data_IF_030815537366
#
_entry.id   IF_030815537366
#
_cell.length_a   1.000
_cell.length_b   1.000
_cell.length_c   1.000
_cell.angle_alpha   90.00
_cell.angle_beta   90.00
_cell.angle_gamma   90.00
#
_symmetry.space_group_name_H-M   'P 1'
#
loop_
_entity.id
_entity.type
_entity.pdbx_description
1 polymer ?
#
# COMPACT_ATOMS: atom_id res chain seq x y z
N UNK A 1 -54.40 33.21 -36.02
CA UNK A 1 -54.26 32.39 -35.04
C UNK A 1 -54.86 32.44 -33.39
N UNK A 2 -53.95 33.31 -32.97
CA UNK A 2 -53.70 33.99 -31.09
C UNK A 2 -54.49 34.39 -30.63
N UNK A 3 -55.50 35.09 -31.70
CA UNK A 3 -56.61 35.70 -30.99
C UNK A 3 -57.71 35.07 -31.05
N UNK A 4 -58.26 33.53 -31.42
CA UNK A 4 -59.21 32.79 -31.96
C UNK A 4 -58.67 31.88 -30.54
N UNK A 5 -57.90 31.61 -29.90
CA UNK A 5 -57.37 31.09 -29.12
C UNK A 5 -56.98 31.89 -27.36
N UNK A 6 -57.23 33.07 -27.70
CA UNK A 6 -57.18 33.94 -26.38
C UNK A 6 -55.86 34.24 -25.80
N UNK A 7 -54.95 34.12 -26.60
CA UNK A 7 -53.45 34.70 -26.01
C UNK A 7 -52.89 35.65 -26.77
N UNK A 8 -51.73 36.27 -26.10
CA UNK A 8 -51.76 37.60 -26.13
C UNK A 8 -50.35 37.30 -27.57
N UNK A 9 -50.86 37.98 -28.59
CA UNK A 9 -49.59 38.02 -30.01
C UNK A 9 -48.75 39.03 -29.57
N UNK A 10 -48.07 39.53 -28.48
CA UNK A 10 -47.18 40.01 -28.48
C UNK A 10 -46.38 39.34 -26.93
N UNK A 11 -46.94 38.56 -26.82
CA UNK A 11 -46.11 37.46 -25.55
C UNK A 11 -45.95 35.96 -25.96
N UNK A 12 -44.75 35.79 -26.16
CA UNK A 12 -44.88 34.09 -26.33
C UNK A 12 -45.50 33.00 -25.34
N UNK A 13 -45.42 33.38 -24.20
CA UNK A 13 -45.99 32.83 -22.99
C UNK A 13 -46.92 33.50 -22.14
N UNK A 14 -47.80 33.26 -22.83
CA UNK A 14 -49.09 34.02 -21.69
C UNK A 14 -49.55 34.48 -20.51
N UNK A 15 -49.68 33.19 -19.83
CA UNK A 15 -49.52 32.93 -18.50
C UNK A 15 -48.70 32.96 -17.85
N UNK A 16 -47.26 32.82 -18.03
CA UNK A 16 -46.41 32.87 -17.68
C UNK A 16 -45.83 31.86 -16.87
N UNK A 17 -46.21 30.54 -17.26
CA UNK A 17 -45.53 29.29 -16.52
C UNK A 17 -44.31 28.69 -16.63
N UNK A 18 -43.28 29.32 -17.87
CA UNK A 18 -42.26 28.58 -18.56
C UNK A 18 -42.75 28.37 -19.50
N UNK A 19 -43.88 27.64 -20.39
CA UNK A 19 -44.03 26.63 -21.37
C UNK A 19 -44.28 28.05 -22.52
N UNK A 20 -44.24 27.99 -23.24
CA UNK A 20 -44.79 29.09 -25.04
C UNK A 20 -46.19 28.24 -25.16
N UNK A 21 -47.02 29.25 -25.81
CA UNK A 21 -47.96 28.89 -26.56
C UNK A 21 -48.67 27.79 -26.92
N UNK A 22 -47.04 27.90 -27.94
CA UNK A 22 -47.09 27.24 -28.98
C UNK A 22 -46.25 26.17 -28.72
N UNK A 23 -45.68 25.22 -28.07
CA UNK A 23 -45.36 24.49 -27.09
C UNK A 23 -46.81 23.74 -26.03
N UNK A 24 -47.27 24.35 -25.91
CA UNK A 24 -48.54 24.34 -24.69
C UNK A 24 -49.74 22.96 -25.97
N UNK A 25 -49.94 23.78 -26.64
CA UNK A 25 -51.15 23.86 -28.26
C UNK A 25 -50.09 21.90 -28.41
N UNK A 26 -49.07 21.74 -28.71
CA UNK A 26 -48.27 20.11 -28.98
C UNK A 26 -48.52 19.56 -27.57
N UNK A 27 -48.37 19.96 -26.33
CA UNK A 27 -48.53 19.28 -24.88
C UNK A 27 -49.92 19.00 -24.58
N UNK A 28 -50.68 19.89 -25.30
CA UNK A 28 -52.60 20.34 -25.44
C UNK A 28 -52.51 20.72 -23.63
N UNK A 29 -52.14 21.44 -23.15
CA UNK A 29 -52.41 21.96 -22.07
C UNK A 29 -53.13 23.38 -22.35
N UNK A 30 -53.34 24.02 -21.51
CA UNK A 30 -54.02 25.50 -21.48
C UNK A 30 -53.13 26.63 -21.64
N UNK A 31 -52.77 27.09 -22.88
CA UNK A 31 -52.05 28.68 -22.84
C UNK A 31 -52.18 29.70 -21.90
N UNK A 32 -53.39 29.74 -21.07
CA UNK A 32 -54.37 31.40 -20.38
C UNK A 32 -54.50 30.15 -19.49
N UNK A 33 -53.61 29.16 -18.62
CA UNK A 33 -53.71 28.80 -17.37
C UNK A 33 -52.96 28.02 -16.84
N UNK A 34 -51.87 28.52 -16.39
CA UNK A 34 -50.82 28.10 -16.07
C UNK A 34 -50.36 27.11 -15.17
N UNK A 35 -51.45 26.20 -15.29
CA UNK A 35 -51.74 25.40 -14.00
C UNK A 35 -53.18 24.20 -14.76
N UNK A 36 -52.68 23.74 -15.60
CA UNK A 36 -53.74 23.18 -16.44
C UNK A 36 -54.74 22.15 -15.92
N UNK A 37 -54.16 21.45 -14.97
CA UNK A 37 -54.82 20.21 -14.37
C UNK A 37 -55.04 20.66 -12.75
N UNK A 38 -55.01 21.89 -12.17
CA UNK A 38 -55.07 22.25 -11.10
C UNK A 38 -54.49 21.56 -10.14
N UNK A 39 -53.61 20.83 -9.81
CA UNK A 39 -52.95 19.95 -9.07
C UNK A 39 -51.95 20.69 -7.79
N UNK A 40 -51.61 22.34 -8.50
CA UNK A 40 -50.79 23.37 -7.56
C UNK A 40 -49.42 23.26 -8.46
N UNK A 41 -49.03 22.63 -8.94
CA UNK A 41 -48.00 22.32 -10.12
C UNK A 41 -48.23 23.26 -10.87
N UNK A 42 -47.17 24.51 -11.92
CA UNK A 42 -47.08 25.12 -13.21
C UNK A 42 -46.90 24.15 -14.44
N UNK A 43 -47.48 24.02 -15.39
CA UNK A 43 -47.07 23.07 -16.60
C UNK A 43 -45.97 23.14 -17.00
N UNK A 44 -44.59 24.29 -16.57
CA UNK A 44 -43.79 24.26 -17.33
C UNK A 44 -42.23 23.81 -16.37
N UNK A 45 -43.14 23.14 -15.09
CA UNK A 45 -42.39 22.43 -13.69
C UNK A 45 -42.99 20.76 -13.49
N UNK A 46 -44.29 20.63 -14.36
CA UNK A 46 -44.68 19.55 -14.32
C UNK A 46 -44.55 18.29 -15.90
N UNK A 47 -44.35 17.05 -14.99
CA UNK A 47 -43.79 16.33 -16.20
C UNK A 47 -45.21 15.74 -16.68
N UNK A 48 -46.49 15.82 -15.72
CA UNK A 48 -47.47 14.78 -16.19
C UNK A 48 -48.72 16.31 -16.36
N UNK A 49 -48.59 17.34 -17.06
CA UNK A 49 -49.28 18.75 -16.40
C UNK A 49 -51.02 18.57 -17.20
N UNK A 50 -51.19 17.33 -17.38
CA UNK A 50 -52.57 16.72 -16.85
C UNK A 50 -53.24 16.10 -16.85
N UNK A 51 -52.41 15.36 -15.58
CA UNK A 51 -52.64 14.45 -14.83
C UNK A 51 -52.95 15.17 -13.42
N UNK A 52 -53.54 15.68 -12.36
CA UNK A 52 -54.16 16.11 -11.26
C UNK A 52 -53.39 15.21 -9.81
N UNK A 53 -53.18 14.00 -9.59
CA UNK A 53 -52.61 13.13 -9.42
C UNK A 53 -50.50 13.12 -9.14
N UNK A 54 -50.74 13.09 -10.20
CA UNK A 54 -48.55 13.48 -10.45
C UNK A 54 -48.36 14.37 -11.06
N UNK A 55 -47.19 14.72 -10.68
CA UNK A 55 -46.46 15.71 -10.95
C UNK A 55 -44.76 15.89 -11.38
N UNK A 56 -44.23 15.14 -10.73
CA UNK A 56 -42.87 14.53 -11.09
C UNK A 56 -42.94 13.01 -11.91
N UNK A 57 -41.95 12.79 -12.16
CA UNK A 57 -41.06 11.54 -12.92
C UNK A 57 -39.04 11.31 -12.97
N UNK A 58 -39.41 11.37 -11.87
CA UNK A 58 -37.83 11.10 -11.35
C UNK A 58 -36.53 10.17 -11.82
N UNK A 59 -37.22 9.29 -12.76
CA UNK A 59 -36.47 8.37 -12.86
C UNK A 59 -36.63 8.62 -15.26
N UNK A 60 -38.00 8.88 -15.29
CA UNK A 60 -38.71 9.53 -16.52
C UNK A 60 -38.73 8.01 -16.98
N UNK A 61 -39.37 7.17 -16.47
CA UNK A 61 -39.78 5.79 -17.04
C UNK A 61 -41.33 6.13 -17.66
N UNK A 62 -42.05 7.52 -17.30
CA UNK A 62 -43.29 8.04 -17.89
C UNK A 62 -44.43 7.16 -17.16
N UNK A 63 -44.29 7.26 -16.16
CA UNK A 63 -45.02 6.39 -14.43
C UNK A 63 -44.57 7.79 -13.67
N UNK A 64 -45.82 8.32 -12.89
CA UNK A 64 -45.22 9.74 -11.90
C UNK A 64 -44.90 9.17 -10.58
N UNK A 65 -44.28 9.74 -10.08
CA UNK A 65 -43.47 9.12 -8.63
C UNK A 65 -44.53 8.74 -7.51
N UNK A 66 -45.90 9.34 -7.83
CA UNK A 66 -46.86 8.96 -6.36
C UNK A 66 -47.76 7.28 -6.98
N UNK A 67 -47.31 6.94 -8.58
CA UNK A 67 -47.85 5.09 -8.83
C UNK A 67 -46.82 4.43 -9.22
N UNK A 68 -45.45 5.34 -9.00
CA UNK A 68 -44.30 4.68 -9.41
C UNK A 68 -44.01 3.51 -7.83
N UNK A 69 -43.36 2.96 -7.96
CA UNK A 69 -42.69 1.80 -6.52
C UNK A 69 -41.05 1.86 -6.39
N UNK A 70 -40.20 2.01 -7.51
CA UNK A 70 -39.14 2.23 -7.52
C UNK A 70 -38.75 4.15 -8.43
N UNK A 71 -38.97 4.86 -7.81
CA UNK A 71 -38.69 6.25 -8.29
C UNK A 71 -37.73 6.62 -8.67
N UNK A 72 -36.71 5.83 -8.49
CA UNK A 72 -35.63 6.47 -9.30
C UNK A 72 -34.66 5.39 -10.11
N UNK A 73 -35.22 4.12 -9.95
CA UNK A 73 -35.03 2.85 -10.82
C UNK A 73 -33.55 2.18 -10.68
N UNK A 74 -33.16 2.36 -9.43
CA UNK A 74 -32.08 1.87 -8.82
C UNK A 74 -32.06 0.26 -8.50
N UNK A 75 -33.43 -0.43 -8.59
CA UNK A 75 -33.54 -1.65 -8.01
C UNK A 75 -33.99 -2.12 -6.94
N UNK A 76 -34.11 -0.89 -6.04
CA UNK A 76 -35.00 -1.71 -4.87
C UNK A 76 -36.32 -0.62 -4.78
N UNK A 77 -37.32 -1.28 -3.62
CA UNK A 77 -38.65 -0.22 -3.76
C UNK A 77 -38.44 1.11 -3.11
N UNK A 78 -39.20 2.12 -2.89
CA UNK A 78 -39.46 3.44 -1.92
C UNK A 78 -39.39 2.84 -0.70
N UNK A 79 -40.34 1.83 -0.40
CA UNK A 79 -40.57 0.95 0.93
C UNK A 79 -39.57 0.51 1.10
N UNK A 80 -38.94 -0.24 0.57
CA UNK A 80 -37.36 -0.95 0.97
C UNK A 80 -36.36 0.41 1.47
N UNK A 81 -36.30 1.82 0.19
CA UNK A 81 -35.02 2.82 0.53
C UNK A 81 -35.82 3.54 2.06
N UNK A 82 -36.87 3.57 2.18
CA UNK A 82 -37.36 4.55 3.25
C UNK A 82 -36.75 3.28 4.50
N UNK A 83 -36.87 2.39 4.60
CA UNK A 83 -36.20 0.88 5.57
C UNK A 83 -35.55 1.50 5.52
N UNK A 84 -34.78 1.53 4.82
CA UNK A 84 -32.98 1.08 4.54
C UNK A 84 -32.60 2.75 5.10
N UNK A 85 -32.99 3.92 5.18
CA UNK A 85 -32.90 5.20 5.04
C UNK A 85 -32.30 6.02 3.93
N UNK A 86 -32.74 5.19 2.81
CA UNK A 86 -32.14 5.94 1.38
C UNK A 86 -32.81 6.56 0.87
N UNK A 87 -32.79 7.20 -0.24
CA UNK A 87 -33.41 8.30 -0.60
C UNK A 87 -34.30 7.93 -2.23
N UNK A 88 -35.40 7.96 -2.06
CA UNK A 88 -36.74 7.05 -2.89
C UNK A 88 -36.52 8.10 -4.47
N UNK A 89 -35.85 9.00 -4.48
CA UNK A 89 -35.71 9.81 -5.47
C UNK A 89 -34.61 10.15 -6.38
N UNK A 90 -33.06 9.37 -5.45
CA UNK A 90 -31.93 9.77 -5.74
C UNK A 90 -31.19 8.36 -5.59
N UNK A 91 -30.65 7.84 -6.75
CA UNK A 91 -30.37 6.39 -7.12
C UNK A 91 -29.20 6.09 -6.50
N UNK A 92 -28.66 7.15 -5.66
CA UNK A 92 -27.14 7.24 -5.14
C UNK A 92 -27.14 8.01 -3.61
N UNK A 93 -27.73 7.84 -2.51
CA UNK A 93 -27.56 8.52 -1.58
C UNK A 93 -26.67 9.13 -0.97
N UNK A 94 -25.53 8.44 -0.80
CA UNK A 94 -24.30 8.86 -0.72
C UNK A 94 -23.41 9.41 -1.59
N UNK A 95 -23.55 9.15 -2.78
CA UNK A 95 -22.76 10.38 -3.81
C UNK A 95 -21.23 9.41 -4.38
N UNK A 96 -21.34 7.89 -4.07
CA UNK A 96 -19.95 7.77 -4.49
C UNK A 96 -19.83 7.27 -5.63
N UNK A 97 -20.89 7.31 -6.50
CA UNK A 97 -20.75 6.40 -7.69
C UNK A 97 -21.68 5.20 -7.72
N UNK A 98 -22.33 4.28 -6.75
CA UNK A 98 -22.85 3.28 -6.81
C UNK A 98 -24.75 3.28 -6.38
N UNK A 99 -25.43 2.74 -7.36
CA UNK A 99 -26.53 2.59 -6.91
C UNK A 99 -26.81 1.94 -5.50
N UNK A 100 -27.66 2.32 -4.60
CA UNK A 100 -28.77 2.23 -3.49
C UNK A 100 -28.64 0.53 -3.64
N UNK A 101 -29.53 0.44 -4.69
CA UNK A 101 -29.60 -0.83 -5.03
C UNK A 101 -28.18 -1.92 -5.30
N UNK A 102 -27.63 -1.51 -5.80
CA UNK A 102 -26.16 -2.24 -6.27
C UNK A 102 -25.67 -2.52 -4.89
N UNK A 103 -25.79 -1.18 -4.15
CA UNK A 103 -24.77 -1.06 -2.38
C UNK A 103 -25.58 -2.96 -2.05
N UNK A 104 -26.82 -2.47 -1.53
CA UNK A 104 -27.48 -3.50 -0.89
C UNK A 104 -27.17 -5.07 -1.39
N UNK A 105 -26.83 -5.34 -2.68
CA UNK A 105 -27.13 -6.42 -2.70
C UNK A 105 -25.77 -7.16 -3.04
N UNK A 106 -24.58 -6.08 -2.81
CA UNK A 106 -23.05 -6.18 -2.69
C UNK A 106 -22.91 -6.66 -1.37
N UNK A 107 -23.66 -5.55 -0.28
CA UNK A 107 -23.67 -5.71 0.96
C UNK A 107 -22.70 -4.75 1.63
N UNK A 108 -21.82 -3.08 1.11
CA UNK A 108 -21.83 -1.49 1.21
C UNK A 108 -23.03 -1.67 1.89
N UNK A 109 -22.41 -0.33 2.42
CA UNK A 109 -23.82 0.70 2.99
C UNK A 109 -24.07 1.85 2.51
N UNK A 110 -25.51 1.83 1.79
CA UNK A 110 -25.78 3.21 0.85
C UNK A 110 -25.65 4.64 1.28
N UNK A 111 -25.31 4.44 3.06
CA UNK A 111 -25.62 5.76 3.16
C UNK A 111 -23.79 5.84 4.09
N UNK A 112 -23.06 5.42 3.77
CA UNK A 112 -21.92 5.66 3.99
C UNK A 112 -20.65 5.43 2.72
N UNK A 113 -20.46 6.70 2.24
CA UNK A 113 -19.60 6.21 0.75
C UNK A 113 -18.29 5.45 0.59
N UNK A 114 -17.82 4.90 1.95
CA UNK A 114 -16.60 4.11 2.32
C UNK A 114 -16.82 3.17 3.30
N UNK A 115 -17.45 2.39 3.02
CA UNK A 115 -17.84 1.17 3.66
C UNK A 115 -17.12 0.31 4.96
N UNK A 116 -15.39 0.38 4.63
CA UNK A 116 -14.93 0.13 5.53
C UNK A 116 -14.02 0.64 6.18
N UNK A 117 -13.86 2.26 6.08
CA UNK A 117 -13.38 3.11 6.62
C UNK A 117 -11.72 3.18 5.98
N UNK A 118 -11.46 2.86 5.41
CA UNK A 118 -10.47 3.04 4.76
C UNK A 118 -9.55 4.29 4.35
N UNK A 119 -10.38 4.84 3.48
CA UNK A 119 -10.42 6.07 3.44
C UNK A 119 -10.26 6.29 1.47
N UNK A 120 -10.78 4.90 1.03
CA UNK A 120 -11.17 5.37 -0.23
C UNK A 120 -12.65 5.39 -0.30
N UNK A 121 -13.55 5.45 -1.47
CA UNK A 121 -14.82 4.91 -1.39
C UNK A 121 -15.46 3.89 -2.14
N UNK A 122 -16.61 3.48 -2.14
CA UNK A 122 -16.88 1.64 -2.61
C UNK A 122 -16.68 1.60 -4.21
N UNK A 123 -17.11 3.14 -4.40
CA UNK A 123 -17.09 3.22 -6.10
C UNK A 123 -15.43 3.45 -6.68
N UNK A 124 -14.89 4.35 -6.10
CA UNK A 124 -13.35 4.48 -6.21
C UNK A 124 -12.64 2.59 -6.65
N UNK A 125 -13.17 1.96 -5.34
CA UNK A 125 -12.58 0.50 -4.99
C UNK A 125 -13.29 -0.18 -6.53
N UNK A 126 -14.59 -0.65 -6.33
CA UNK A 126 -14.48 -0.81 -7.95
C UNK A 126 -14.07 -0.65 -9.08
N UNK A 127 -13.57 0.35 -8.95
CA UNK A 127 -12.61 1.14 -10.30
C UNK A 127 -11.68 0.76 -10.11
N UNK A 128 -11.09 0.47 -8.86
CA UNK A 128 -9.48 0.22 -9.16
C UNK A 128 -9.57 -1.65 -8.83
N UNK A 129 -10.55 -2.31 -8.38
CA UNK A 129 -10.86 -3.75 -7.99
C UNK A 129 -10.76 -4.17 -6.81
N UNK A 130 -10.12 -3.36 -6.04
CA UNK A 130 -10.20 -3.76 -4.35
C UNK A 130 -11.77 -4.12 -3.68
N UNK A 131 -11.65 -4.44 -2.50
CA UNK A 131 -12.68 -5.04 -1.96
C UNK A 131 -13.58 -3.95 -1.19
N UNK A 132 -14.99 -3.47 -1.31
CA UNK A 132 -15.16 -2.25 -0.39
C UNK A 132 -15.17 -2.45 0.61
N UNK A 133 -15.27 -3.58 1.49
CA UNK A 133 -15.49 -4.37 2.58
C UNK A 133 -14.15 -4.81 3.37
N UNK A 134 -13.17 -4.92 3.05
CA UNK A 134 -11.63 -5.46 3.18
C UNK A 134 -10.72 -4.25 3.18
N UNK A 135 -10.74 -3.36 4.14
CA UNK A 135 -9.40 -1.90 4.22
C UNK A 135 -8.35 -2.54 3.93
N UNK A 136 -7.80 -3.67 3.42
CA UNK A 136 -6.34 -3.75 3.26
C UNK A 136 -6.84 -5.33 2.22
N UNK A 137 -6.62 -5.01 1.11
CA UNK A 137 -7.49 -6.02 -0.09
C UNK A 137 -6.31 -7.07 -0.02
N UNK A 138 -5.10 -6.73 -0.09
CA UNK A 138 -3.48 -7.34 -0.78
C UNK A 138 -2.96 -7.73 0.80
N UNK A 139 -3.81 -7.88 2.00
CA UNK A 139 -2.70 -8.12 3.50
C UNK A 139 -1.68 -7.49 3.83
N UNK A 140 -1.13 -6.83 3.50
CA UNK A 140 0.50 -6.56 4.08
C UNK A 140 0.19 -5.69 4.83
N UNK A 141 -1.01 -5.43 5.75
CA UNK A 141 -1.17 -3.81 6.79
C UNK A 141 -0.91 -2.77 6.50
N UNK A 142 -1.03 -2.20 5.28
CA UNK A 142 -0.92 -1.24 4.71
C UNK A 142 -2.87 -0.82 4.11
N UNK A 143 -3.61 0.32 4.12
CA UNK A 143 -4.41 0.04 4.49
C UNK A 143 -4.69 0.61 2.48
N UNK A 144 -5.75 0.15 1.74
CA UNK A 144 -5.86 0.60 -0.14
C UNK A 144 -5.92 2.04 -0.31
N UNK A 145 -6.76 2.59 1.02
CA UNK A 145 -6.75 4.27 0.68
C UNK A 145 -4.84 4.84 1.20
N UNK A 146 -4.26 4.19 2.05
CA UNK A 146 -3.14 4.43 1.99
C UNK A 146 -2.00 4.39 1.45
N UNK A 147 -2.49 3.36 0.68
CA UNK A 147 -1.65 2.60 -0.81
C UNK A 147 -1.30 3.59 -1.98
N UNK A 148 -2.98 3.79 -2.08
CA UNK A 148 -2.93 5.18 -2.80
C UNK A 148 -2.24 6.66 -2.94
N UNK A 149 -1.94 7.16 -1.71
CA UNK A 149 -1.55 8.55 -1.16
C UNK A 149 -0.12 7.68 -1.56
N UNK A 150 0.70 7.05 -0.98
CA UNK A 150 2.01 6.62 -0.93
C UNK A 150 2.57 6.26 -2.28
N UNK A 151 1.59 5.56 -3.40
CA UNK A 151 1.76 5.63 -4.28
C UNK A 151 2.07 3.78 -4.44
N UNK A 152 2.15 3.03 -3.40
CA UNK A 152 1.97 1.40 -3.96
C UNK A 152 0.84 1.40 -4.56
N UNK A 153 0.43 -0.41 -4.72
CA UNK A 153 -0.83 -0.88 -5.32
C UNK A 153 -1.72 -2.02 -4.18
N UNK A 154 -2.40 -1.96 -4.18
CA UNK A 154 -3.27 -2.28 -3.16
C UNK A 154 -3.62 -3.46 -3.72
N UNK A 155 -2.96 -4.08 -4.70
CA UNK A 155 -3.48 -5.49 -5.44
C UNK A 155 -2.31 -6.26 -4.77
N UNK A 156 -0.91 -5.38 -4.69
CA UNK A 156 0.46 -6.37 -4.44
C UNK A 156 0.78 -6.21 -3.25
N UNK A 157 1.11 -7.12 -2.51
CA UNK A 157 1.45 -6.55 -0.70
C UNK A 157 2.91 -6.31 -1.30
N UNK A 158 4.34 -6.22 -1.99
CA UNK A 158 5.33 -5.93 -2.11
C UNK A 158 5.51 -5.22 -3.59
N UNK A 159 5.13 -4.06 -4.06
CA UNK A 159 5.30 -3.10 -4.49
C UNK A 159 6.73 -3.26 -5.59
N UNK A 160 7.94 -3.30 -4.64
CA UNK A 160 8.88 -2.83 -5.54
C UNK A 160 9.60 -4.56 -5.88
N UNK A 161 8.92 -5.77 -5.24
CA UNK A 161 9.28 -7.06 -5.34
C UNK A 161 10.84 -6.96 -4.71
N UNK A 162 11.37 -6.83 -3.12
CA UNK A 162 12.45 -6.64 -2.72
C UNK A 162 12.64 -7.85 -1.28
N UNK A 163 11.59 -8.30 -1.20
CA UNK A 163 11.23 -9.00 -0.72
C UNK A 163 10.52 -9.19 1.08
N UNK A 164 10.09 -7.79 1.56
CA UNK A 164 9.59 -6.70 2.41
C UNK A 164 8.17 -6.60 1.91
N UNK A 165 7.15 -6.04 2.73
CA UNK A 165 5.79 -6.08 2.21
C UNK A 165 6.01 -4.59 2.41
N UNK A 166 4.82 -3.56 1.52
CA UNK A 166 4.91 -2.31 1.57
C UNK A 166 4.68 -1.74 3.09
N UNK A 167 3.52 -2.29 4.04
CA UNK A 167 3.07 -2.03 5.13
C UNK A 167 4.40 -2.29 6.54
N UNK A 168 5.22 -3.08 5.91
CA UNK A 168 6.31 -3.23 6.41
C UNK A 168 7.39 -2.40 6.81
N UNK A 169 7.41 -2.07 5.52
CA UNK A 169 8.63 -1.10 5.00
C UNK A 169 8.34 0.27 5.40
N UNK A 170 6.68 0.94 5.54
CA UNK A 170 6.39 1.85 6.14
C UNK A 170 6.35 1.75 7.68
N UNK A 171 6.39 0.98 8.25
CA UNK A 171 6.77 0.19 9.81
C UNK A 171 8.18 0.53 10.38
N UNK A 172 9.07 0.38 9.08
CA UNK A 172 10.74 0.36 9.73
C UNK A 172 11.43 1.51 9.37
N UNK A 173 10.72 2.71 7.47
CA UNK A 173 11.27 3.71 7.18
C UNK A 173 11.70 3.06 6.29
N UNK A 174 11.99 2.23 5.59
CA UNK A 174 12.06 1.87 4.11
C UNK A 174 11.03 2.75 3.32
N UNK A 175 11.57 2.69 2.05
CA UNK A 175 10.84 3.21 0.48
C UNK A 175 10.62 1.97 -0.07
N UNK A 176 9.19 1.82 0.15
CA UNK A 176 8.43 0.64 -0.21
C UNK A 176 8.54 0.63 -2.33
N UNK A 177 8.97 1.60 -2.66
CA UNK A 177 8.90 1.76 -4.49
C UNK A 177 10.52 1.74 -4.54
N UNK A 178 11.60 1.30 -3.92
CA UNK A 178 12.67 1.13 -4.13
C UNK A 178 13.33 0.28 -3.40
N UNK A 179 13.87 -0.67 -3.78
CA UNK A 179 14.37 -2.29 -3.03
C UNK A 179 15.55 -2.07 -2.49
N UNK A 180 16.62 -0.88 -2.24
CA UNK A 180 17.49 -0.58 -1.90
C UNK A 180 17.37 0.59 -1.72
N UNK A 181 16.69 0.97 -0.35
CA UNK A 181 16.57 2.36 0.38
C UNK A 181 17.52 3.76 0.46
N UNK A 182 18.93 2.66 0.97
CA UNK A 182 20.40 3.20 1.46
C UNK A 182 21.52 3.35 0.35
N UNK A 183 20.97 2.37 -1.00
CA UNK A 183 21.58 2.33 -1.90
C UNK A 183 23.29 1.60 -1.35
N UNK A 184 23.56 0.79 -0.84
CA UNK A 184 24.46 0.12 -0.53
C UNK A 184 24.65 -1.41 -1.39
N UNK A 185 23.50 -2.02 -2.13
CA UNK A 185 23.83 -2.85 -3.16
C UNK A 185 23.13 -4.14 -2.30
N UNK A 186 22.76 -4.20 -1.43
CA UNK A 186 22.13 -5.19 -0.62
C UNK A 186 20.37 -4.76 -0.65
N UNK A 187 19.53 -5.49 -0.68
CA UNK A 187 17.53 -5.48 -0.69
C UNK A 187 17.66 -5.27 0.67
N UNK A 188 16.47 -4.55 0.79
CA UNK A 188 15.97 -4.14 2.35
C UNK A 188 15.71 -5.39 3.01
N UNK A 189 15.05 -6.21 1.77
CA UNK A 189 14.49 -7.45 2.67
C UNK A 189 15.24 -8.43 2.39
N UNK A 190 16.69 -8.62 2.29
CA UNK A 190 18.13 -9.07 2.26
C UNK A 190 18.51 -8.59 3.53
N UNK A 191 18.40 -7.69 3.90
CA UNK A 191 19.30 -6.78 4.86
C UNK A 191 18.75 -7.27 6.61
N UNK A 192 17.02 -7.28 6.47
CA UNK A 192 16.38 -7.99 7.11
C UNK A 192 16.73 -9.15 7.90
N UNK A 193 16.71 -10.00 6.29
CA UNK A 193 17.05 -11.44 6.45
C UNK A 193 18.60 -11.74 7.41
N UNK A 194 19.57 -10.95 6.93
CA UNK A 194 21.13 -10.90 7.17
C UNK A 194 21.69 -9.63 8.98
N UNK A 195 20.36 -9.15 8.94
CA UNK A 195 20.14 -8.54 10.45
C UNK A 195 21.12 -7.19 10.41
N UNK A 196 21.40 -6.61 9.30
CA UNK A 196 21.60 -5.17 9.09
C UNK A 196 20.42 -4.07 8.84
N UNK A 197 21.09 -3.23 8.81
CA UNK A 197 19.89 -1.79 9.13
C UNK A 197 19.44 -1.14 7.71
N UNK A 198 18.42 -1.16 6.90
CA UNK A 198 18.34 -1.09 5.77
C UNK A 198 18.26 0.54 5.51
N UNK A 199 18.65 0.75 5.98
CA UNK A 199 18.52 2.89 6.42
C UNK A 199 19.77 3.11 6.61
N UNK A 200 21.09 2.17 6.54
CA UNK A 200 22.30 3.00 7.16
C UNK A 200 23.35 1.55 6.23
N UNK A 201 23.86 2.49 5.22
CA UNK A 201 24.67 1.33 4.11
C UNK A 201 25.76 0.69 4.43
N UNK A 202 26.35 0.75 6.00
CA UNK A 202 27.54 0.60 6.90
C UNK A 202 26.96 0.11 7.88
N UNK A 203 26.25 -0.85 8.25
CA UNK A 203 25.72 -1.09 9.86
C UNK A 203 26.86 -1.06 10.98
N UNK A 204 28.39 -1.75 11.10
CA UNK A 204 29.12 -1.78 11.70
C UNK A 204 29.84 -0.47 12.35
N UNK A 205 29.93 0.20 10.64
CA UNK A 205 30.56 1.54 10.60
C UNK A 205 32.15 1.08 10.12
N UNK A 206 32.05 0.16 9.73
CA UNK A 206 33.62 -0.45 9.68
C UNK A 206 34.17 0.11 7.84
N UNK A 207 33.36 1.55 7.08
CA UNK A 207 33.52 1.77 6.00
C UNK A 207 33.28 0.67 4.69
N UNK A 208 33.47 -0.40 4.68
CA UNK A 208 33.05 -1.45 3.90
C UNK A 208 31.16 -1.69 3.68
N UNK A 209 30.66 -1.67 2.94
CA UNK A 209 28.93 -1.80 2.59
C UNK A 209 29.02 -2.78 2.89
N UNK A 210 27.31 -2.97 3.07
CA UNK A 210 26.68 -4.09 3.87
C UNK A 210 26.53 -5.23 2.57
N UNK A 211 26.29 -4.55 1.39
CA UNK A 211 25.93 -5.17 0.24
C UNK A 211 27.27 -5.97 -0.50
N UNK A 212 28.60 -4.76 -0.07
CA UNK A 212 30.20 -4.99 -0.59
C UNK A 212 30.38 -6.34 0.35
N UNK A 213 30.35 -6.05 1.56
CA UNK A 213 30.94 -7.62 2.29
C UNK A 213 29.78 -8.74 1.99
N UNK A 214 28.89 -8.53 1.96
CA UNK A 214 28.11 -9.85 1.18
C UNK A 214 28.30 -10.46 0.37
N UNK A 215 29.04 -9.65 -0.59
CA UNK A 215 29.69 -10.14 -2.00
C UNK A 215 30.97 -10.81 -1.47
N UNK A 216 31.97 -10.73 -1.08
CA UNK A 216 32.96 -10.38 -0.69
C UNK A 216 32.94 -12.06 0.38
N UNK A 217 31.89 -11.96 1.02
CA UNK A 217 31.87 -13.26 2.07
C UNK A 217 32.31 -12.36 3.28
N UNK A 218 32.62 -11.62 4.02
CA UNK A 218 32.40 -11.08 4.94
C UNK A 218 31.46 -10.86 5.94
N UNK A 219 31.48 -10.19 7.30
CA UNK A 219 30.50 -10.27 7.81
C UNK A 219 29.72 -8.73 8.57
N UNK A 220 28.42 -8.36 7.96
CA UNK A 220 28.10 -7.26 7.45
C UNK A 220 27.52 -6.21 9.05
N UNK A 221 27.76 -7.31 10.36
CA UNK A 221 27.54 -6.56 11.60
C UNK A 221 28.86 -7.02 12.09
N UNK A 222 29.90 -7.01 11.34
CA UNK A 222 30.95 -6.99 12.87
C UNK A 222 32.20 -6.02 12.42
N UNK A 223 32.71 -5.34 12.65
CA UNK A 223 33.86 -4.03 12.54
C UNK A 223 34.97 -4.96 12.67
N UNK A 224 35.57 -5.03 11.26
CA UNK A 224 36.74 -5.93 10.69
C UNK A 224 37.76 -4.75 10.06
N UNK A 225 37.60 -3.66 9.75
CA UNK A 225 38.18 -2.68 9.93
C UNK A 225 39.91 -2.48 10.09
N UNK A 226 39.62 -3.28 11.42
CA UNK A 226 41.01 -3.36 12.09
C UNK A 226 41.14 -4.72 12.43
N UNK A 227 41.04 -5.59 11.29
CA UNK A 227 41.29 -6.98 11.68
C UNK A 227 42.66 -7.36 10.81
N UNK A 228 43.74 -6.48 10.88
CA UNK A 228 44.75 -7.24 10.39
C UNK A 228 45.12 -8.21 11.48
N UNK A 229 45.01 -9.97 10.74
CA UNK A 229 45.56 -10.85 11.73
C UNK A 229 47.12 -10.39 11.77
N UNK A 230 47.55 -9.99 12.69
CA UNK A 230 49.06 -9.78 12.88
C UNK A 230 49.45 -10.62 13.69
N UNK A 231 50.33 -11.57 13.04
CA UNK A 231 51.25 -12.91 13.61
C UNK A 231 52.82 -12.51 14.11
N UNK A 232 53.65 -12.69 15.47
CA UNK A 232 54.24 -12.49 16.26
C UNK A 232 55.41 -13.27 15.39
N UNK A 233 56.04 -12.22 14.83
CA UNK A 233 57.53 -13.09 14.20
C UNK A 233 57.93 -13.23 14.90
N UNK A 234 58.45 -13.22 16.31
CA UNK A 234 59.31 -14.15 16.84
C UNK A 234 58.48 -15.43 18.21
N UNK A 235 59.03 -16.47 17.80
CA UNK A 235 58.40 -17.18 19.22
C UNK A 235 59.70 -17.78 19.61
N UNK A 236 60.12 -17.46 20.58
CA UNK A 236 61.54 -18.26 21.05
C UNK A 236 60.86 -19.42 22.68
N UNK A 237 60.83 -20.57 22.35
CA UNK A 237 60.34 -21.78 22.96
C UNK A 237 61.30 -21.99 23.83
N UNK A 238 60.75 -21.30 25.38
CA UNK A 238 61.62 -21.64 26.85
C UNK A 238 62.11 -20.21 27.40
N UNK A 239 62.10 -19.12 26.53
CA UNK A 239 62.13 -18.11 26.99
C UNK A 239 61.52 -17.71 28.56
N UNK A 240 62.06 -17.48 29.56
CA UNK A 240 61.46 -16.98 30.70
C UNK A 240 60.58 -15.95 30.79
N UNK A 241 60.34 -15.03 29.56
CA UNK A 241 59.73 -14.41 29.43
C UNK A 241 58.39 -14.44 28.95
N UNK A 242 57.01 -14.67 29.29
CA UNK A 242 56.16 -15.25 28.96
C UNK A 242 55.52 -14.46 27.89
N UNK A 243 55.54 -13.19 26.69
CA UNK A 243 55.35 -12.57 26.09
C UNK A 243 55.80 -13.60 24.93
N UNK A 244 57.50 -13.84 25.20
CA UNK A 244 57.93 -14.61 23.77
C UNK A 244 58.17 -16.00 24.37
N UNK A 245 56.88 -16.72 25.05
CA UNK A 245 57.23 -18.02 25.51
C UNK A 245 55.63 -19.09 24.65
N UNK A 246 55.00 -18.28 24.22
CA UNK A 246 53.75 -18.44 23.31
C UNK A 246 53.63 -17.62 21.80
N UNK A 247 53.41 -18.65 20.88
CA UNK A 247 53.32 -17.52 19.43
C UNK A 247 51.82 -17.37 19.55
N UNK A 248 51.51 -15.94 19.20
CA UNK A 248 50.52 -15.30 19.39
C UNK A 248 50.25 -14.23 18.28
N UNK A 249 48.89 -14.40 17.55
CA UNK A 249 48.51 -14.09 16.78
C UNK A 249 47.53 -13.32 16.98
N UNK A 250 47.25 -11.48 17.05
CA UNK A 250 46.61 -10.44 17.80
C UNK A 250 44.98 -11.02 16.88
N UNK A 251 43.92 -10.31 17.11
CA UNK A 251 42.54 -10.37 17.13
C UNK A 251 41.83 -11.81 16.03
N UNK A 252 43.10 -12.95 16.69
CA UNK A 252 42.74 -14.46 16.41
C UNK A 252 40.91 -15.17 17.36
N UNK A 253 40.84 -14.04 18.49
CA UNK A 253 39.84 -14.43 19.09
C UNK A 253 38.45 -14.05 18.50
N UNK A 254 38.56 -13.02 17.49
CA UNK A 254 37.55 -12.66 16.62
C UNK A 254 37.02 -13.76 15.43
N UNK A 255 38.32 -14.75 15.26
CA UNK A 255 37.94 -15.82 14.80
C UNK A 255 37.86 -17.25 15.19
N UNK A 256 36.96 -17.38 15.80
CA UNK A 256 36.65 -18.76 16.90
C UNK A 256 36.58 -20.24 16.02
N UNK A 257 36.23 -19.93 14.68
CA UNK A 257 36.49 -21.38 14.08
C UNK A 257 37.48 -21.36 12.93
N UNK A 258 38.40 -20.31 13.00
CA UNK A 258 39.40 -20.32 12.46
C UNK A 258 40.56 -21.59 12.26
N UNK A 259 40.82 -22.03 11.55
CA UNK A 259 42.01 -22.86 11.97
C UNK A 259 43.80 -22.40 11.28
N UNK A 260 44.12 -23.04 12.55
CA UNK A 260 45.75 -22.02 12.31
C UNK A 260 46.36 -23.38 12.39
N UNK A 261 47.06 -23.67 11.04
CA UNK A 261 48.02 -24.22 10.83
C UNK A 261 49.37 -23.42 11.09
N UNK A 262 50.30 -24.15 11.48
CA UNK A 262 52.00 -24.21 11.43
C UNK A 262 52.68 -25.31 10.66
N UNK A 263 53.81 -24.83 9.85
CA UNK A 263 54.71 -25.60 8.97
C UNK A 263 56.04 -25.40 9.03
N UNK A 264 56.82 -26.60 9.63
CA UNK A 264 58.64 -26.20 9.21
C UNK A 264 58.89 -25.85 7.93
N UNK A 265 60.21 -25.49 7.28
CA UNK A 265 60.36 -25.01 6.54
C UNK A 265 60.58 -26.33 5.63
N UNK A 266 60.47 -27.54 5.77
CA UNK A 266 60.55 -28.56 5.01
C UNK A 266 59.01 -28.96 4.76
N UNK A 267 58.02 -28.18 4.98
CA UNK A 267 56.47 -28.15 4.84
C UNK A 267 55.78 -29.13 5.27
N UNK A 268 56.38 -29.86 6.39
CA UNK A 268 55.66 -30.54 7.18
C UNK A 268 54.82 -29.82 8.34
N UNK A 269 53.79 -29.98 8.73
CA UNK A 269 52.34 -29.60 9.84
C UNK A 269 53.52 -29.91 10.77
N UNK A 270 53.75 -29.02 11.97
CA UNK A 270 53.87 -28.95 13.21
C UNK A 270 53.27 -28.40 14.08
N UNK A 271 51.71 -27.84 13.72
CA UNK A 271 50.60 -27.38 14.69
C UNK A 271 49.27 -27.51 14.00
N UNK A 272 48.56 -27.67 14.64
CA UNK A 272 47.27 -27.51 13.91
C UNK A 272 46.01 -27.48 14.75
N UNK A 273 45.18 -26.00 14.75
CA UNK A 273 44.14 -26.06 15.56
C UNK A 273 43.15 -25.13 15.37
N UNK A 274 41.81 -25.76 15.17
CA UNK A 274 40.98 -25.22 15.36
C UNK A 274 40.39 -24.01 16.24
N UNK A 275 39.81 -22.62 16.40
CA UNK A 275 39.88 -21.84 17.24
C UNK A 275 41.04 -21.95 18.32
N UNK A 276 41.64 -21.56 17.75
CA UNK A 276 43.30 -21.25 18.41
C UNK A 276 43.05 -19.92 19.37
N UNK A 277 43.86 -20.02 20.58
CA UNK A 277 43.80 -18.77 21.62
C UNK A 277 45.02 -18.55 22.05
N UNK A 278 45.94 -18.70 21.29
CA UNK A 278 47.18 -18.06 21.41
C UNK A 278 48.19 -19.10 22.95
N UNK A 279 48.10 -20.15 22.88
CA UNK A 279 48.40 -20.61 23.78
C UNK A 279 49.56 -21.70 23.30
N UNK A 280 50.00 -21.91 21.95
CA UNK A 280 50.93 -22.58 21.87
C UNK A 280 52.46 -22.06 21.46
N UNK A 281 53.09 -22.95 22.36
CA UNK A 281 54.36 -22.79 22.73
C UNK A 281 55.47 -23.55 22.16
N UNK A 282 55.33 -23.81 21.28
CA UNK A 282 56.15 -24.42 20.47
C UNK A 282 56.39 -25.90 20.25
N UNK A 283 55.31 -26.54 20.55
CA UNK A 283 55.49 -28.10 21.13
C UNK A 283 55.18 -29.18 19.71
N UNK A 284 56.23 -30.19 19.79
CA UNK A 284 55.27 -30.91 18.49
C UNK A 284 55.93 -32.58 19.23
N UNK A 285 54.91 -33.40 19.07
CA UNK A 285 55.17 -34.48 19.50
C UNK A 285 55.87 -34.95 20.86
N UNK A 286 55.18 -33.78 21.75
CA UNK A 286 55.89 -33.92 23.45
C UNK A 286 57.49 -33.29 23.19
N UNK A 287 57.88 -32.57 22.35
CA UNK A 287 59.21 -32.28 22.73
C UNK A 287 58.89 -30.53 21.39
N UNK A 288 59.72 -30.09 22.27
CA UNK A 288 59.98 -28.51 21.54
C UNK A 288 61.14 -27.99 20.37
N UNK A 289 60.15 -27.67 19.48
CA UNK A 289 60.72 -27.46 17.75
C UNK A 289 62.16 -26.46 18.35
N UNK A 290 62.99 -27.48 17.48
CA UNK A 290 64.51 -26.21 17.21
C UNK A 290 63.77 -25.04 17.17
N UNK A 291 65.00 -24.09 17.23
CA UNK A 291 65.03 -22.75 16.41
C UNK A 291 65.09 -22.54 14.74
N UNK A 292 64.50 -22.18 14.25
CA UNK A 292 64.11 -21.91 12.48
C UNK A 292 63.07 -21.11 12.75
N UNK A 293 62.93 -21.48 10.82
CA UNK A 293 61.42 -20.24 10.28
C UNK A 293 60.33 -21.57 10.29
N UNK A 294 59.32 -20.92 10.58
CA UNK A 294 57.92 -21.90 10.84
C UNK A 294 57.26 -20.72 10.04
N UNK A 295 56.14 -21.35 9.06
CA UNK A 295 55.29 -20.53 8.44
C UNK A 295 53.86 -20.74 8.35
#
# INVERSE_FOLDING_TARGET
KEKEDGTDPNDPDTDGDGVNDGEEKEKKTDPNNPDTDGDGTNDGGDDFPRDPDEDTDTDGSGTGDNTDTDDDDDGITDEEEIKNGTNPKNPDTDGDGISDGEEIKNGTDPNNPDSDGDGLNDGEEKERGTDPLDPDTDNDNLKDGEEIIKGTNPLVPDSDNDGLLDGKEIQIGTNPLNKDTDQDKLLDGEEIKYGTDPLNPDTDGDSILDGDEIENGTDPNFDDSNNEILVSELLTPGSSNRLESSWTIMNIEKYPNAIVEVYNRNGQKVFSKKGYNNNWQGDFKGSRLPGGSYY
#
